data_IF_685154016773
#
_entry.id   IF_685154016773
#
_cell.length_a   1.000
_cell.length_b   1.000
_cell.length_c   1.000
_cell.angle_alpha   90.00
_cell.angle_beta   90.00
_cell.angle_gamma   90.00
#
_symmetry.space_group_name_H-M   'P 1'
#
loop_
_entity.id
_entity.type
_entity.pdbx_description
1 polymer ?
#
# COMPACT_ATOMS: atom_id res chain seq x y z
N UNK A 1 -11.87 10.41 14.93
CA UNK A 1 -12.68 10.70 13.79
C UNK A 1 -13.10 9.96 12.88
N UNK A 2 -14.49 9.54 12.62
CA UNK A 2 -15.04 8.17 11.79
C UNK A 2 -13.98 7.69 10.55
N UNK A 3 -13.38 6.35 10.42
CA UNK A 3 -13.11 6.25 9.00
C UNK A 3 -13.43 6.29 7.95
N UNK A 4 -12.67 6.93 7.34
CA UNK A 4 -13.48 7.41 5.75
C UNK A 4 -13.16 6.02 4.54
N UNK A 5 -12.58 4.99 5.18
CA UNK A 5 -12.36 3.64 4.77
C UNK A 5 -14.10 3.26 4.62
N UNK A 6 -13.78 3.14 2.95
CA UNK A 6 -15.37 2.28 2.47
C UNK A 6 -14.94 1.04 2.82
N UNK A 7 -15.78 -0.14 3.71
CA UNK A 7 -15.81 -1.36 4.34
C UNK A 7 -15.70 -2.47 3.01
N UNK A 8 -16.05 -1.85 1.74
CA UNK A 8 -15.63 -2.69 0.37
C UNK A 8 -14.10 -2.83 0.51
N UNK A 9 -13.24 -2.05 0.57
CA UNK A 9 -12.02 -2.00 0.21
C UNK A 9 -10.91 -2.64 1.93
N UNK A 10 -9.62 -3.19 1.37
CA UNK A 10 -9.01 -3.63 2.63
C UNK A 10 -8.14 -2.19 2.97
N UNK A 11 -7.77 -1.48 1.51
CA UNK A 11 -6.92 -0.14 2.14
C UNK A 11 -6.95 0.63 0.34
N UNK A 12 -6.89 1.75 0.67
CA UNK A 12 -7.29 3.11 -0.14
C UNK A 12 -5.51 4.01 -0.49
N UNK A 13 -5.59 4.11 -1.37
CA UNK A 13 -4.04 5.23 -1.75
C UNK A 13 -4.69 5.83 -3.33
N UNK A 14 -3.61 6.67 -3.47
CA UNK A 14 -3.95 7.71 -4.46
C UNK A 14 -3.30 7.19 -5.95
N UNK A 15 -2.04 6.42 -6.02
CA UNK A 15 -1.33 6.13 -7.90
C UNK A 15 -2.33 4.92 -7.98
N UNK A 16 -2.34 3.54 -7.47
CA UNK A 16 -2.22 2.60 -7.78
C UNK A 16 -3.30 2.12 -8.91
N UNK A 17 -4.44 2.46 -8.57
CA UNK A 17 -5.57 2.52 -9.62
C UNK A 17 -5.11 3.68 -10.89
N UNK A 18 -4.32 4.27 -10.92
CA UNK A 18 -4.03 4.92 -12.22
C UNK A 18 -2.65 4.54 -13.24
N UNK A 19 -1.88 3.56 -11.95
CA UNK A 19 -0.49 2.94 -12.74
C UNK A 19 -1.75 1.67 -13.06
N UNK A 20 -2.37 1.26 -12.91
CA UNK A 20 -3.19 -0.40 -13.25
C UNK A 20 -3.79 0.22 -14.68
N UNK A 21 -4.60 1.15 -14.66
CA UNK A 21 -5.08 1.56 -16.22
C UNK A 21 -4.46 1.71 -16.93
N UNK A 22 -3.02 2.42 -16.75
CA UNK A 22 -1.78 2.41 -17.74
C UNK A 22 -1.34 0.80 -18.46
N UNK A 23 -1.56 0.15 -17.32
CA UNK A 23 -0.84 -1.26 -17.47
C UNK A 23 -1.83 -1.59 -18.46
N UNK A 24 -3.23 -1.56 -18.48
CA UNK A 24 -3.90 -2.53 -18.59
C UNK A 24 -3.98 -1.78 -20.45
N UNK A 25 -3.87 -0.06 -20.57
CA UNK A 25 -4.05 -0.11 -22.04
C UNK A 25 -2.91 -0.29 -22.91
N UNK A 26 -1.92 -1.11 -22.11
CA UNK A 26 -0.67 -1.40 -22.68
C UNK A 26 -0.33 -3.14 -22.85
N UNK A 27 -1.62 -3.73 -22.08
CA UNK A 27 -1.35 -4.97 -21.93
C UNK A 27 -0.59 -5.56 -21.18
N UNK A 28 0.25 -4.65 -20.33
CA UNK A 28 1.01 -5.81 -19.19
C UNK A 28 1.08 -5.90 -18.34
N UNK A 29 0.92 -7.09 -17.49
CA UNK A 29 1.27 -7.38 -16.38
C UNK A 29 1.70 -6.42 -15.48
N UNK A 30 0.25 -5.86 -13.64
CA UNK A 30 0.84 -5.25 -13.18
C UNK A 30 0.66 -5.72 -11.92
N UNK A 31 1.20 -5.44 -11.08
CA UNK A 31 1.53 -6.06 -9.71
C UNK A 31 1.90 -4.81 -8.52
N UNK A 32 0.59 -4.41 -7.55
CA UNK A 32 1.13 -2.70 -6.79
C UNK A 32 1.31 -3.48 -5.54
N UNK A 33 2.27 -3.38 -4.62
CA UNK A 33 2.81 -3.81 -3.29
C UNK A 33 3.13 -2.69 -2.47
N UNK A 34 1.78 -2.87 -1.67
CA UNK A 34 1.53 -1.14 -0.56
C UNK A 34 1.97 -1.83 0.69
N UNK A 35 2.92 -0.64 2.14
CA UNK A 35 2.25 -0.90 2.98
C UNK A 35 1.59 -0.21 3.76
N UNK A 36 1.02 -0.42 4.69
CA UNK A 36 -0.05 0.46 5.61
C UNK A 36 0.55 1.37 6.25
N UNK A 37 0.57 2.78 6.49
CA UNK A 37 0.74 4.01 6.84
C UNK A 37 -0.05 4.47 8.29
N UNK A 38 -1.51 4.02 8.16
CA UNK A 38 -2.45 4.42 8.85
C UNK A 38 -3.53 3.80 8.70
N UNK A 39 -4.72 3.44 9.71
CA UNK A 39 -5.60 3.32 9.77
C UNK A 39 -5.57 2.17 11.21
N UNK A 40 -7.15 1.60 10.69
CA UNK A 40 -7.48 0.87 11.86
C UNK A 40 -6.62 -0.27 12.84
N UNK A 41 -6.50 0.02 13.88
CA UNK A 41 -5.65 -1.24 14.58
C UNK A 41 -4.02 -0.63 14.91
N UNK A 42 -4.05 0.70 14.93
CA UNK A 42 -2.74 1.47 15.60
C UNK A 42 -2.28 0.82 16.93
N UNK A 43 -1.43 -0.21 16.77
CA UNK A 43 -0.51 -0.60 18.32
C UNK A 43 -0.07 0.78 18.97
N UNK A 44 -0.23 2.24 18.50
CA UNK A 44 0.40 3.15 19.43
C UNK A 44 -0.76 4.15 19.75
N UNK A 45 -2.04 3.96 19.81
CA UNK A 45 -3.12 4.75 19.82
C UNK A 45 -2.88 5.97 19.39
N UNK A 46 -2.48 6.11 18.33
CA UNK A 46 -2.05 7.94 17.72
C UNK A 46 -3.28 8.93 17.41
N UNK A 47 -3.64 9.81 16.92
CA UNK A 47 -4.81 10.45 16.66
C UNK A 47 -5.31 10.18 15.28
N UNK A 48 -4.77 9.28 14.50
CA UNK A 48 -5.09 8.70 13.20
C UNK A 48 -4.14 9.69 11.68
N UNK A 49 -4.79 9.79 10.65
CA UNK A 49 -4.24 10.50 9.83
C UNK A 49 -3.98 11.91 10.05
N UNK A 50 -3.26 12.41 9.86
CA UNK A 50 -1.95 12.92 9.70
C UNK A 50 -0.91 11.94 10.23
N UNK A 51 -1.28 11.84 11.68
CA UNK A 51 -0.17 11.40 12.51
C UNK A 51 0.76 10.46 12.66
N UNK A 52 -0.07 8.86 11.91
CA UNK A 52 0.13 7.97 11.65
C UNK A 52 0.29 7.91 10.69
N UNK A 53 0.34 8.55 9.58
CA UNK A 53 1.29 8.54 8.20
C UNK A 53 2.80 9.03 8.54
N UNK A 54 2.77 9.88 9.38
CA UNK A 54 4.43 10.53 9.48
C UNK A 54 4.84 9.38 10.20
N UNK A 55 4.13 8.99 11.77
CA UNK A 55 5.27 8.16 12.20
C UNK A 55 5.57 6.90 11.83
N UNK A 56 4.17 6.29 10.84
CA UNK A 56 5.03 4.74 10.40
C UNK A 56 5.27 4.87 8.45
N UNK A 57 5.27 6.11 7.88
CA UNK A 57 5.62 5.71 6.57
C UNK A 57 6.94 4.94 5.75
N UNK A 58 7.51 5.03 7.36
CA UNK A 58 8.91 5.10 6.85
C UNK A 58 9.20 3.32 7.44
N UNK A 59 8.08 2.64 8.11
CA UNK A 59 8.16 1.07 7.95
C UNK A 59 7.36 0.48 7.30
N UNK A 60 6.10 1.13 6.84
CA UNK A 60 5.46 0.85 5.90
C UNK A 60 6.27 0.96 4.66
N UNK A 61 6.78 1.97 4.08
CA UNK A 61 7.58 1.89 2.81
C UNK A 61 8.84 1.03 2.78
N UNK A 62 9.51 0.40 4.05
CA UNK A 62 10.52 -0.66 4.27
C UNK A 62 10.23 -2.57 3.96
N UNK A 63 8.92 -2.36 4.61
CA UNK A 63 8.01 -3.39 4.75
C UNK A 63 7.46 -3.49 3.14
N UNK A 64 6.51 -2.68 2.26
CA UNK A 64 6.78 -3.10 1.22
C UNK A 64 7.61 -2.91 -0.02
N UNK A 65 9.22 -2.53 0.67
CA UNK A 65 10.14 -2.32 -0.55
C UNK A 65 10.69 -4.03 -0.19
N UNK A 66 10.77 -4.33 1.02
CA UNK A 66 11.32 -5.81 1.54
C UNK A 66 10.71 -7.12 0.55
N UNK A 67 8.77 -6.61 0.60
CA UNK A 67 8.23 -7.83 0.18
C UNK A 67 8.30 -7.79 -1.39
N UNK A 68 8.61 -6.30 -1.88
CA UNK A 68 9.23 -6.78 -3.27
C UNK A 68 10.41 -6.92 -3.88
N UNK A 69 11.59 -6.97 -2.71
CA UNK A 69 12.64 -7.19 -3.41
C UNK A 69 12.37 -8.98 -3.20
N UNK A 70 11.71 -10.12 -2.20
CA UNK A 70 11.51 -11.18 -1.76
C UNK A 70 10.86 -11.87 -3.01
N UNK A 71 9.66 -10.53 -3.62
CA UNK A 71 8.79 -11.20 -4.78
C UNK A 71 9.96 -11.56 -5.95
N UNK A 72 10.62 -10.20 -6.23
CA UNK A 72 11.50 -10.13 -7.61
C UNK A 72 12.58 -11.12 -7.57
N UNK A 73 12.74 -11.69 -6.24
CA UNK A 73 13.95 -12.69 -6.11
C UNK A 73 13.43 -14.35 -6.79
N UNK A 74 12.06 -14.02 -6.09
CA UNK A 74 11.56 -15.72 -6.58
C UNK A 74 10.75 -15.78 -7.44
N UNK A 75 10.49 -14.88 -8.25
CA UNK A 75 9.81 -14.90 -9.56
C UNK A 75 10.50 -15.40 -10.71
N UNK A 76 10.29 -16.37 -11.25
CA UNK A 76 11.28 -17.20 -12.32
C UNK A 76 11.07 -16.75 -13.47
N UNK A 77 10.01 -15.42 -13.71
CA UNK A 77 9.97 -14.69 -14.70
C UNK A 77 8.58 -15.42 -15.51
N UNK A 78 8.43 -15.02 -16.80
CA UNK A 78 7.43 -15.23 -17.78
C UNK A 78 8.71 -16.00 -18.72
#
# INVERSE_FOLDING_TARGET
MASTANPAFDATDNETAAVQAVADAHGVPFLGIRGVSDGAGDPLGLPGFPFEFFFYKQIAAENAARVTAAFLQSWAGV
#
